data_IF_020202735583
#
_entry.id   IF_020202735583
#
_cell.length_a   1.000
_cell.length_b   1.000
_cell.length_c   1.000
_cell.angle_alpha   90.00
_cell.angle_beta   90.00
_cell.angle_gamma   90.00
#
_symmetry.space_group_name_H-M   'P 1'
#
loop_
_entity.id
_entity.type
_entity.pdbx_description
1 polymer ?
#
# COMPACT_ATOMS: atom_id res chain seq x y z
N UNK A 1 -7.86 -12.13 6.94
CA UNK A 1 -7.85 -11.10 5.88
C UNK A 1 -6.38 -11.45 4.59
N UNK A 2 -5.90 -10.35 5.21
CA UNK A 2 -4.38 -10.75 4.58
C UNK A 2 -3.83 -12.03 4.25
N UNK A 3 -3.68 -12.88 5.19
CA UNK A 3 -3.14 -14.42 5.25
C UNK A 3 -3.73 -15.34 4.04
N UNK A 4 -4.83 -15.15 3.38
CA UNK A 4 -5.85 -15.93 2.75
C UNK A 4 -5.37 -14.73 1.38
N UNK A 5 -5.96 -13.24 1.25
CA UNK A 5 -5.21 -12.22 0.06
C UNK A 5 -3.47 -12.90 -0.22
N UNK A 6 -2.45 -12.82 0.26
CA UNK A 6 -1.28 -13.17 0.42
C UNK A 6 -0.95 -14.67 -0.42
N UNK A 7 -1.95 -15.73 0.46
CA UNK A 7 -1.80 -16.85 -0.05
C UNK A 7 -1.71 -17.59 -1.62
N UNK A 8 -3.47 -16.55 -1.74
CA UNK A 8 -3.73 -16.52 -3.11
C UNK A 8 -3.04 -15.85 -4.03
N UNK A 9 -2.26 -14.72 -3.66
CA UNK A 9 -1.59 -14.11 -5.03
C UNK A 9 -0.04 -14.47 -4.91
N UNK A 10 0.59 -15.17 -3.80
CA UNK A 10 1.44 -15.98 -4.26
C UNK A 10 1.58 -17.20 -4.79
N UNK A 11 0.34 -18.13 -5.22
CA UNK A 11 0.41 -18.97 -5.86
C UNK A 11 -0.46 -18.45 -7.23
N UNK A 12 -0.76 -17.53 -7.42
CA UNK A 12 -1.13 -16.84 -8.52
C UNK A 12 0.17 -16.51 -9.33
N UNK A 13 1.14 -15.43 -8.58
CA UNK A 13 2.78 -15.69 -8.85
C UNK A 13 3.01 -16.68 -9.75
N UNK A 14 3.36 -17.99 -8.53
CA UNK A 14 3.89 -18.99 -9.17
C UNK A 14 3.54 -20.18 -10.80
N UNK A 15 2.14 -19.97 -10.55
CA UNK A 15 1.21 -20.80 -11.69
C UNK A 15 1.11 -19.99 -12.74
N UNK A 16 0.87 -18.92 -12.79
CA UNK A 16 0.52 -17.99 -13.87
C UNK A 16 1.69 -17.59 -14.54
N UNK A 17 1.71 -17.15 -16.51
CA UNK A 17 2.07 -16.95 -17.36
C UNK A 17 2.73 -15.44 -17.00
N UNK A 18 1.31 -14.99 -16.48
CA UNK A 18 1.16 -13.29 -16.75
C UNK A 18 0.68 -13.39 -15.17
N UNK A 19 1.65 -13.01 -14.15
CA UNK A 19 1.30 -12.48 -12.84
C UNK A 19 1.15 -11.36 -13.17
N UNK A 20 0.01 -10.84 -11.55
CA UNK A 20 -0.66 -9.68 -11.45
C UNK A 20 0.93 -8.92 -11.07
N UNK A 21 1.31 -7.40 -10.87
CA UNK A 21 2.33 -6.45 -10.73
C UNK A 21 1.82 -6.28 -9.29
N UNK A 22 0.78 -6.06 -8.76
CA UNK A 22 0.09 -5.35 -7.40
C UNK A 22 -0.12 -6.33 -6.86
N UNK A 23 0.24 -6.22 -4.85
CA UNK A 23 -0.79 -6.27 -4.15
C UNK A 23 -1.79 -5.66 -3.35
N UNK A 24 -2.73 -6.52 -2.99
CA UNK A 24 -4.46 -5.05 -3.07
C UNK A 24 -3.54 -4.75 -1.36
N UNK A 25 -4.28 -3.54 -0.89
CA UNK A 25 -4.35 -3.18 0.64
C UNK A 25 -5.85 -2.95 1.08
N UNK A 26 -6.44 -3.24 2.03
CA UNK A 26 -7.88 -3.22 2.22
C UNK A 26 -8.53 -2.43 3.18
N UNK A 27 -9.00 -1.42 3.23
CA UNK A 27 -9.59 -0.56 3.94
C UNK A 27 -10.05 -1.26 5.25
N UNK A 28 -9.77 -0.72 6.72
CA UNK A 28 -10.01 -1.75 7.47
C UNK A 28 -11.25 -1.45 8.42
N UNK A 29 -12.21 -0.19 8.24
CA UNK A 29 -13.19 0.11 8.16
C UNK A 29 -13.95 1.30 7.34
N UNK A 30 -15.21 1.17 7.79
CA UNK A 30 -16.17 2.29 6.80
C UNK A 30 -15.38 3.66 6.57
N UNK A 31 -15.39 4.54 5.84
CA UNK A 31 -14.69 6.28 5.83
C UNK A 31 -15.48 6.54 5.01
N UNK A 32 -15.86 7.85 6.03
CA UNK A 32 -16.89 8.57 4.85
C UNK A 32 -15.66 9.79 4.45
N UNK A 33 -16.14 9.98 3.32
CA UNK A 33 -14.98 11.48 2.55
C UNK A 33 -15.85 12.38 1.93
N UNK A 34 -15.29 13.64 1.97
CA UNK A 34 -16.70 14.42 2.09
C UNK A 34 -15.12 15.21 0.76
N UNK A 35 -15.93 16.05 0.23
CA UNK A 35 -15.10 17.29 -0.63
C UNK A 35 -14.25 18.71 0.16
N UNK A 36 -14.70 18.71 1.07
CA UNK A 36 -14.21 19.76 1.98
C UNK A 36 -12.91 19.64 2.75
N UNK A 37 -12.45 18.40 2.77
CA UNK A 37 -10.73 18.47 3.01
C UNK A 37 -10.08 16.94 2.70
N UNK A 38 -9.03 16.24 2.57
CA UNK A 38 -8.02 15.48 2.21
C UNK A 38 -8.62 14.69 3.24
N UNK A 39 -9.20 13.13 2.91
CA UNK A 39 -9.28 12.14 3.95
C UNK A 39 -8.13 11.57 3.59
N UNK A 40 -7.60 10.72 4.95
CA UNK A 40 -6.61 10.20 5.48
C UNK A 40 -7.08 8.46 5.56
N UNK A 41 -6.91 7.74 5.37
CA UNK A 41 -7.53 6.01 4.91
C UNK A 41 -6.25 5.42 5.79
N UNK A 42 -6.05 4.92 6.70
CA UNK A 42 -4.82 4.39 7.64
C UNK A 42 -5.42 2.53 6.90
N UNK A 43 -4.72 2.44 6.10
CA UNK A 43 -4.50 0.61 6.31
C UNK A 43 -3.46 -0.30 7.42
N UNK A 44 -3.75 0.42 8.31
CA UNK A 44 -3.07 -0.78 9.77
C UNK A 44 -2.13 -1.88 9.26
N UNK A 45 -1.13 -1.37 8.02
CA UNK A 45 -0.63 -2.47 7.60
C UNK A 45 1.18 -1.30 7.48
N UNK A 46 1.60 -2.48 8.46
CA UNK A 46 3.41 -2.18 8.35
C UNK A 46 3.89 -3.14 7.72
N UNK A 47 5.34 -2.93 6.66
CA UNK A 47 5.99 -3.78 5.96
C UNK A 47 7.44 -3.20 5.50
N UNK A 48 8.22 -4.43 5.67
CA UNK A 48 9.18 -3.78 4.96
C UNK A 48 9.35 -5.04 2.98
N UNK A 49 10.73 -4.53 2.14
CA UNK A 49 10.39 -4.87 0.95
C UNK A 49 12.07 -5.22 0.94
N UNK A 50 12.05 -6.34 0.38
CA UNK A 50 13.34 -6.83 -0.05
C UNK A 50 13.74 -7.72 -1.54
N UNK A 51 14.69 -6.83 -2.45
CA UNK A 51 14.75 -7.75 -3.16
C UNK A 51 16.23 -9.16 -3.14
N UNK A 52 15.58 -10.28 -3.38
CA UNK A 52 16.08 -11.48 -4.00
C UNK A 52 16.96 -11.50 -5.09
N UNK A 53 18.19 -11.47 -4.99
CA UNK A 53 18.86 -12.06 -6.44
C UNK A 53 18.90 -13.19 -6.73
N UNK A 54 19.44 -13.91 -7.88
CA UNK A 54 19.83 -14.82 -7.94
C UNK A 54 20.93 -16.24 -7.26
N UNK A 55 21.96 -14.79 -7.30
CA UNK A 55 23.42 -15.40 -6.95
C UNK A 55 22.61 -15.56 -4.91
N UNK A 56 21.43 -15.27 -4.50
CA UNK A 56 21.29 -15.04 -3.20
C UNK A 56 21.36 -13.63 -2.57
N UNK A 57 21.73 -12.77 -2.69
CA UNK A 57 22.11 -11.30 -2.37
C UNK A 57 20.64 -10.64 -2.26
N UNK A 58 20.60 -10.49 -0.70
CA UNK A 58 19.31 -9.49 -0.60
C UNK A 58 19.56 -8.35 -0.70
N UNK A 59 18.99 -6.88 -1.28
CA UNK A 59 18.58 -5.80 -0.87
C UNK A 59 17.47 -5.56 -0.42
N UNK A 60 17.22 -4.19 0.37
CA UNK A 60 16.35 -3.64 1.06
C UNK A 60 15.96 -2.64 -0.24
N UNK A 61 14.49 -2.55 -0.20
CA UNK A 61 13.93 -1.76 -1.26
C UNK A 61 12.97 -0.55 -0.80
N UNK A 62 12.50 0.33 -1.71
CA UNK A 62 11.46 0.91 -1.10
C UNK A 62 10.79 0.53 -2.55
N UNK A 63 9.45 0.49 -2.34
CA UNK A 63 8.19 0.42 -3.48
C UNK A 63 6.97 1.43 -3.58
N UNK A 64 6.04 1.46 -4.49
CA UNK A 64 5.34 2.13 -4.92
C UNK A 64 3.48 1.76 -3.98
N UNK A 65 3.04 2.91 -3.52
CA UNK A 65 1.71 2.75 -3.44
C UNK A 65 0.97 3.15 -4.24
N UNK A 66 0.07 2.37 -5.53
CA UNK A 66 -0.37 3.06 -6.47
C UNK A 66 -2.25 2.39 -6.13
N UNK A 67 -2.54 3.32 -6.67
CA UNK A 67 -4.17 3.68 -7.31
C UNK A 67 -4.61 2.02 -7.61
N UNK A 68 -5.69 1.56 -7.23
CA UNK A 68 -6.34 0.75 -8.30
C UNK A 68 -6.51 1.33 -9.60
N UNK A 69 -7.37 0.56 -10.78
CA UNK A 69 -7.55 1.11 -11.79
C UNK A 69 -9.07 1.32 -11.46
N UNK A 70 -9.67 0.44 -10.57
CA UNK A 70 -10.86 0.95 -10.08
C UNK A 70 -11.44 2.12 -9.16
N UNK A 71 -10.67 2.82 -8.63
CA UNK A 71 -10.63 3.86 -7.86
C UNK A 71 -10.75 4.87 -9.04
N UNK A 72 -10.67 4.70 -10.38
CA UNK A 72 -11.27 5.63 -11.51
C UNK A 72 -12.36 5.81 -11.46
N UNK A 73 -13.70 4.86 -11.04
CA UNK A 73 -14.97 4.86 -11.10
C UNK A 73 -15.69 5.39 -9.58
N UNK A 74 -14.80 5.77 -9.19
CA UNK A 74 -15.07 6.40 -7.83
C UNK A 74 -14.93 8.08 -7.61
N UNK A 75 -15.56 8.91 -6.61
CA UNK A 75 -14.87 10.23 -6.94
C UNK A 75 -13.89 10.49 -5.98
N UNK A 76 -12.75 9.65 -5.66
CA UNK A 76 -11.83 9.78 -5.13
C UNK A 76 -10.35 9.35 -6.23
N UNK A 77 -9.35 10.67 -5.74
CA UNK A 77 -8.00 10.40 -5.97
C UNK A 77 -7.50 10.14 -4.80
N UNK A 78 -5.98 9.57 -5.36
CA UNK A 78 -4.69 9.84 -4.32
C UNK A 78 -4.47 11.12 -4.30
N UNK A 79 -4.07 11.86 -3.51
CA UNK A 79 -3.95 13.21 -3.47
C UNK A 79 -2.28 13.75 -4.00
N UNK A 80 -1.36 12.31 -3.85
CA UNK A 80 -0.10 12.30 -4.23
C UNK A 80 0.04 11.69 -5.53
N UNK A 81 -1.34 11.81 -6.00
CA UNK A 81 -0.79 10.49 -7.05
C UNK A 81 -0.05 9.02 -7.04
N UNK A 82 1.31 8.92 -6.48
CA UNK A 82 1.71 8.01 -6.04
C UNK A 82 2.19 7.88 -5.26
N UNK A 83 2.07 7.18 -3.71
CA UNK A 83 3.29 6.77 -2.91
C UNK A 83 4.27 6.23 -3.24
N UNK A 84 5.04 6.88 -2.37
CA UNK A 84 7.01 6.55 -2.41
C UNK A 84 6.79 5.69 -1.06
N UNK A 85 7.39 4.52 -1.10
CA UNK A 85 7.82 4.02 0.29
C UNK A 85 8.68 4.05 0.67
N UNK A 86 9.65 4.35 1.52
CA UNK A 86 11.36 3.93 1.06
C UNK A 86 11.31 2.51 1.84
N UNK A 87 12.89 2.18 1.67
CA UNK A 87 13.67 0.79 2.29
C UNK A 87 13.05 1.10 3.52
N UNK A 88 13.83 2.05 4.01
CA UNK A 88 13.13 2.43 6.03
C UNK A 88 12.46 2.86 6.57
N UNK A 89 11.29 2.63 5.77
CA UNK A 89 10.16 2.98 6.29
C UNK A 89 9.30 1.94 7.15
N UNK A 90 8.40 1.84 8.43
CA UNK A 90 8.29 1.23 9.21
C UNK A 90 6.66 2.00 10.16
N UNK A 91 6.73 2.77 9.57
CA UNK A 91 5.42 3.15 10.04
C UNK A 91 3.98 2.53 9.09
N UNK A 92 2.83 2.47 9.66
CA UNK A 92 1.37 2.40 8.58
C UNK A 92 1.44 2.95 7.44
N UNK A 93 1.13 2.04 6.65
CA UNK A 93 1.06 2.49 5.12
C UNK A 93 -1.00 3.49 5.28
N UNK A 94 -0.36 4.82 5.07
CA UNK A 94 -1.85 5.37 4.96
C UNK A 94 -2.07 6.27 3.50
N UNK A 95 -2.87 5.90 2.71
CA UNK A 95 -3.35 6.91 1.83
C UNK A 95 -3.79 8.07 2.27
N UNK A 96 -3.67 9.55 1.15
CA UNK A 96 -4.52 10.45 1.50
C UNK A 96 -5.37 10.75 0.34
N UNK A 97 -6.89 10.94 0.43
CA UNK A 97 -7.63 10.84 -0.62
C UNK A 97 -8.16 12.55 -0.78
N UNK A 98 -7.83 12.77 -1.85
CA UNK A 98 -9.44 14.00 -2.14
C UNK A 98 -10.57 13.36 -2.94
N UNK A 99 -11.90 13.98 -2.75
CA UNK A 99 -13.35 13.82 -2.98
C UNK A 99 -13.48 14.54 -4.01
N UNK A 100 -13.94 14.27 -5.25
CA UNK A 100 -13.97 15.50 -6.05
C UNK A 100 -15.80 15.58 -6.17
N UNK A 101 -16.72 15.16 -5.23
CA UNK A 101 -17.61 15.42 -4.98
C UNK A 101 -18.10 17.03 -4.15
N UNK A 102 -18.85 17.69 -4.50
CA UNK A 102 -19.30 19.07 -4.32
C UNK A 102 -20.22 19.10 -3.20
N UNK A 103 -20.29 20.22 -2.23
CA UNK A 103 -21.62 20.16 -1.37
C UNK A 103 -21.22 19.80 -0.06
N UNK A 104 -22.66 19.24 0.02
CA UNK A 104 -23.00 18.33 1.54
C UNK A 104 -22.70 16.59 1.04
N UNK A 105 -22.45 16.72 -0.26
CA UNK A 105 -22.25 14.80 -0.92
C UNK A 105 -21.05 14.34 -0.07
N UNK A 106 -21.14 13.26 0.26
CA UNK A 106 -19.98 12.41 0.83
C UNK A 106 -20.16 10.75 0.02
N UNK A 107 -18.89 10.57 -0.05
CA UNK A 107 -18.91 9.23 -0.66
C UNK A 107 -18.30 8.30 0.69
N UNK A 108 -18.92 6.66 0.85
CA UNK A 108 -18.46 6.27 2.05
C UNK A 108 -17.61 4.88 1.17
N UNK A 109 -16.64 4.64 1.71
CA UNK A 109 -15.60 3.55 1.41
C UNK A 109 -15.70 2.88 2.33
N UNK A 110 -16.25 1.78 1.71
CA UNK A 110 -17.09 0.49 2.71
C UNK A 110 -15.28 0.05 3.39
N UNK A 111 -15.82 -0.96 4.64
CA UNK A 111 -14.30 -2.16 5.08
C UNK A 111 -14.21 -2.88 3.89
N UNK A 112 -13.21 -3.09 3.64
CA UNK A 112 -12.85 -3.92 3.10
C UNK A 112 -12.54 -3.69 1.21
N UNK A 113 -12.92 -2.38 0.76
CA UNK A 113 -12.49 -1.75 -0.15
C UNK A 113 -11.21 -1.80 -0.84
N UNK A 114 -10.74 -1.94 -2.00
CA UNK A 114 -9.54 -2.27 -2.48
C UNK A 114 -9.03 -0.88 -2.87
N UNK A 115 -8.93 -0.09 -2.49
CA UNK A 115 -8.61 1.39 -3.24
C UNK A 115 -7.21 1.33 -3.97
N UNK A 116 -6.14 1.23 -2.96
CA UNK A 116 -4.46 1.07 -3.15
C UNK A 116 -3.80 -0.46 -3.63
N UNK A 117 -2.81 -0.63 -3.94
CA UNK A 117 -1.98 -1.86 -4.36
C UNK A 117 -0.41 -1.14 -3.91
N UNK A 118 0.34 -2.20 -3.19
CA UNK A 118 1.61 -2.29 -3.32
C UNK A 118 1.97 -2.56 -4.88
N UNK A 119 2.99 -2.23 -5.43
CA UNK A 119 3.90 -2.48 -6.33
C UNK A 119 5.33 -2.26 -6.25
N UNK A 120 5.81 -3.24 -6.73
CA UNK A 120 7.39 -3.55 -6.49
C UNK A 120 8.20 -2.74 -7.45
N UNK A 121 9.57 -1.89 -7.48
CA UNK A 121 10.49 -1.59 -8.53
C UNK A 121 10.21 -2.23 -9.93
N UNK A 122 10.43 -1.70 -10.92
CA UNK A 122 10.51 -1.82 -12.35
C UNK A 122 9.07 -3.18 -12.71
N UNK A 123 7.82 -3.09 -11.74
CA UNK A 123 6.61 -4.04 -11.60
C UNK A 123 6.73 -5.31 -11.73
N UNK A 124 8.01 -5.92 -11.32
CA UNK A 124 7.99 -7.37 -11.16
C UNK A 124 7.39 -7.68 -9.92
N UNK A 125 6.85 -9.21 -10.14
CA UNK A 125 6.03 -9.58 -9.16
C UNK A 125 6.67 -9.94 -7.96
N UNK A 126 5.68 -9.69 -6.69
CA UNK A 126 6.43 -9.93 -5.25
C UNK A 126 5.80 -10.52 -4.45
N UNK A 127 6.38 -11.44 -4.17
CA UNK A 127 5.89 -12.56 -2.97
C UNK A 127 5.77 -11.74 -1.63
N UNK A 128 4.78 -11.50 -1.14
CA UNK A 128 4.32 -11.90 -0.03
C UNK A 128 4.40 -12.64 1.20
N UNK A 129 4.87 -12.06 2.32
CA UNK A 129 4.79 -12.86 3.77
C UNK A 129 4.32 -12.03 4.98
N UNK A 130 2.99 -12.86 5.27
CA UNK A 130 2.65 -12.03 6.61
C UNK A 130 3.39 -12.60 8.00
N UNK A 131 3.95 -11.95 8.78
CA UNK A 131 4.47 -11.98 9.77
C UNK A 131 3.67 -11.25 11.25
N UNK A 132 4.16 -12.02 11.98
CA UNK A 132 3.22 -11.85 13.11
C UNK A 132 3.71 -10.76 14.10
N UNK A 133 5.08 -10.78 13.88
CA UNK A 133 5.71 -9.22 15.04
C UNK A 133 6.54 -8.46 14.43
N UNK A 134 6.49 -6.91 14.33
CA UNK A 134 7.17 -5.82 13.93
C UNK A 134 8.52 -6.28 13.48
N UNK A 135 9.35 -6.69 15.00
CA UNK A 135 10.47 -7.59 14.81
C UNK A 135 11.08 -8.13 13.43
N UNK A 136 10.07 -8.69 12.88
CA UNK A 136 10.65 -9.77 11.36
C UNK A 136 10.19 -8.89 10.67
N UNK A 137 10.20 -7.38 10.70
CA UNK A 137 10.28 -6.42 9.47
C UNK A 137 11.95 -6.39 9.23
N UNK A 138 12.33 -6.33 10.10
CA UNK A 138 14.05 -6.22 10.19
C UNK A 138 14.69 -5.26 11.23
N UNK A 139 15.67 -5.00 11.09
CA UNK A 139 15.90 -3.47 12.37
C UNK A 139 15.62 -2.49 12.15
N UNK A 140 15.34 -1.91 13.51
CA UNK A 140 14.87 -0.49 13.21
C UNK A 140 15.51 0.42 12.48
N UNK A 141 14.90 1.63 12.26
CA UNK A 141 16.01 2.23 11.02
C UNK A 141 15.63 3.28 11.58
N UNK A 142 16.78 4.38 11.02
CA UNK A 142 16.74 6.05 11.31
C UNK A 142 15.17 6.86 10.44
N UNK A 143 14.66 5.92 9.44
CA UNK A 143 13.61 6.73 9.04
C UNK A 143 12.49 6.35 9.63
N UNK A 144 12.02 5.02 10.66
CA UNK A 144 11.05 4.50 11.03
C UNK A 144 9.63 5.05 10.90
N UNK A 145 9.13 5.86 11.52
CA UNK A 145 7.48 5.63 11.32
C UNK A 145 7.45 7.57 10.62
N UNK A 146 8.38 8.17 10.20
CA UNK A 146 8.14 9.36 9.97
C UNK A 146 7.94 9.64 8.37
N UNK A 147 6.86 10.21 7.71
CA UNK A 147 6.26 10.13 6.86
C UNK A 147 5.61 11.36 6.61
N UNK A 148 5.11 11.85 5.31
CA UNK A 148 4.21 13.10 4.74
C UNK A 148 5.20 14.12 5.30
N UNK A 149 6.45 14.28 4.97
CA UNK A 149 7.37 15.26 4.90
C UNK A 149 8.01 15.56 6.46
N UNK A 150 8.43 14.30 6.85
CA UNK A 150 9.08 14.39 8.06
C UNK A 150 10.55 14.94 7.77
N UNK A 151 11.18 14.61 6.77
CA UNK A 151 12.26 14.75 6.40
C UNK A 151 13.03 16.38 5.69
N UNK A 152 11.87 17.14 5.67
CA UNK A 152 12.42 18.36 4.86
C UNK A 152 11.42 19.32 4.76
N UNK A 153 11.28 20.56 5.70
CA UNK A 153 10.81 21.80 5.59
C UNK A 153 12.06 22.68 5.74
#
# INVERSE_FOLDING_TARGET
MYQNSAATHNANMVNRVFPDAGFDLFTPVDTQCTGAAVTKINFLVRTSAQIVCENGKVFNTGFQMCPRSSLSGTPLRLANSIGIIDSGYRGDLIGKFDCLLGGDNDYIVSKYDKLLQIVAPAMVPIYVMIVESESELGVETDRGAGGFGSTGR
#
